data_IF_035156015619
#
_entry.id   IF_035156015619
#
_cell.length_a   1.000
_cell.length_b   1.000
_cell.length_c   1.000
_cell.angle_alpha   90.00
_cell.angle_beta   90.00
_cell.angle_gamma   90.00
#
_symmetry.space_group_name_H-M   'P 1'
#
loop_
_entity.id
_entity.type
_entity.pdbx_description
1 polymer ?
#
# COMPACT_ATOMS: atom_id res chain seq x y z
N UNK A 1 -16.00 -11.43 -6.60
CA UNK A 1 -14.76 -12.21 -6.79
C UNK A 1 -14.46 -13.48 -6.85
N UNK A 2 -15.12 -14.05 -6.96
CA UNK A 2 -15.49 -16.08 -6.92
C UNK A 2 -15.56 -15.82 -8.37
N UNK A 3 -15.66 -15.48 -9.48
CA UNK A 3 -15.48 -16.05 -10.73
C UNK A 3 -14.45 -15.05 -11.62
N UNK A 4 -13.76 -13.72 -11.07
CA UNK A 4 -12.64 -13.74 -11.11
C UNK A 4 -11.67 -14.76 -10.70
N UNK A 5 -11.68 -15.45 -9.74
CA UNK A 5 -10.82 -16.87 -8.88
C UNK A 5 -11.22 -17.65 -10.10
N UNK A 6 -12.22 -18.00 -10.14
CA UNK A 6 -12.61 -18.97 -11.58
C UNK A 6 -12.31 -19.07 -12.62
N UNK A 7 -11.91 -17.92 -13.31
CA UNK A 7 -11.51 -17.36 -14.82
C UNK A 7 -9.81 -17.73 -14.63
N UNK A 8 -9.49 -17.09 -13.93
CA UNK A 8 -7.82 -17.68 -13.21
C UNK A 8 -7.23 -19.20 -13.25
N UNK A 9 -8.27 -19.62 -12.23
CA UNK A 9 -7.89 -20.83 -11.78
C UNK A 9 -9.56 -21.49 -11.61
N UNK A 10 -9.55 -22.53 -12.81
CA UNK A 10 -10.77 -22.95 -12.91
C UNK A 10 -10.45 -24.07 -12.26
N UNK A 11 -11.93 -24.64 -11.39
CA UNK A 11 -11.74 -25.77 -10.23
C UNK A 11 -12.98 -26.66 -10.36
N UNK A 12 -12.96 -27.98 -10.61
CA UNK A 12 -14.28 -28.78 -10.98
C UNK A 12 -14.62 -28.97 -12.60
N UNK A 13 -13.49 -29.00 -13.45
CA UNK A 13 -13.56 -28.91 -15.09
C UNK A 13 -12.86 -30.08 -15.06
N UNK A 14 -13.32 -30.63 -16.02
CA UNK A 14 -12.96 -32.09 -16.86
C UNK A 14 -11.72 -31.80 -18.09
N UNK A 15 -11.30 -32.83 -18.47
CA UNK A 15 -10.76 -32.50 -19.48
C UNK A 15 -10.67 -32.24 -20.83
N UNK A 16 -12.33 -32.00 -20.65
CA UNK A 16 -12.62 -31.38 -22.24
C UNK A 16 -13.23 -30.06 -21.67
N UNK A 17 -13.05 -29.66 -20.72
CA UNK A 17 -13.11 -27.76 -20.28
C UNK A 17 -14.39 -28.28 -19.65
N UNK A 18 -15.74 -29.48 -19.43
CA UNK A 18 -16.54 -28.67 -18.96
C UNK A 18 -16.92 -29.01 -17.55
N UNK A 19 -17.54 -28.16 -17.17
CA UNK A 19 -17.87 -28.04 -15.61
C UNK A 19 -18.73 -28.80 -15.12
N UNK A 20 -17.81 -29.78 -14.50
CA UNK A 20 -18.42 -30.69 -13.24
C UNK A 20 -18.74 -30.18 -12.01
N UNK A 21 -18.62 -29.27 -11.84
CA UNK A 21 -18.30 -28.98 -10.39
C UNK A 21 -19.82 -28.31 -9.61
N UNK A 22 -19.91 -27.91 -8.88
CA UNK A 22 -20.57 -27.16 -7.80
C UNK A 22 -20.49 -25.84 -7.17
N UNK A 23 -21.61 -25.23 -6.23
CA UNK A 23 -20.75 -23.66 -6.26
C UNK A 23 -19.91 -23.97 -4.99
N UNK A 24 -19.21 -25.02 -4.30
CA UNK A 24 -18.35 -25.27 -3.11
C UNK A 24 -17.40 -24.95 -4.41
N UNK A 25 -16.89 -25.91 -5.35
CA UNK A 25 -15.93 -25.85 -6.15
C UNK A 25 -15.23 -24.10 -6.69
N UNK A 26 -16.78 -23.68 -7.23
CA UNK A 26 -16.39 -22.21 -7.30
C UNK A 26 -15.80 -21.33 -6.02
N UNK A 27 -16.46 -21.43 -5.06
CA UNK A 27 -16.24 -20.75 -3.80
C UNK A 27 -14.67 -21.73 -3.15
N UNK A 28 -14.34 -22.51 -4.00
CA UNK A 28 -12.83 -23.16 -2.95
C UNK A 28 -11.78 -22.97 -4.39
N UNK A 29 -11.78 -22.75 -5.26
CA UNK A 29 -10.84 -22.65 -6.00
C UNK A 29 -9.35 -22.12 -5.71
N UNK A 30 -8.03 -22.71 -6.38
CA UNK A 30 -7.00 -22.44 -5.72
C UNK A 30 -6.58 -20.72 -5.69
N UNK A 31 -7.69 -19.91 -5.62
CA UNK A 31 -7.13 -18.27 -5.81
C UNK A 31 -8.27 -17.86 -5.11
N UNK A 32 -9.23 -18.29 -4.85
CA UNK A 32 -10.91 -17.63 -4.06
C UNK A 32 -10.35 -17.08 -2.85
N UNK A 33 -9.53 -17.71 -1.84
CA UNK A 33 -9.03 -16.92 -0.46
C UNK A 33 -8.27 -16.20 -0.64
N UNK A 34 -6.68 -16.20 -1.33
CA UNK A 34 -5.86 -15.25 -1.72
C UNK A 34 -6.65 -14.05 -2.11
N UNK A 35 -7.40 -14.37 -2.99
CA UNK A 35 -7.79 -12.92 -3.95
C UNK A 35 -8.68 -12.65 -3.11
N UNK A 36 -9.53 -12.91 -2.35
CA UNK A 36 -10.35 -12.11 -1.43
C UNK A 36 -9.64 -11.58 -0.40
N UNK A 37 -8.88 -12.39 0.42
CA UNK A 37 -8.01 -11.12 1.24
C UNK A 37 -7.15 -9.78 0.79
N UNK A 38 -6.30 -10.30 -0.53
CA UNK A 38 -6.01 -8.94 -1.39
C UNK A 38 -6.84 -8.30 -2.00
N UNK A 39 -7.59 -8.47 -2.56
CA UNK A 39 -8.95 -7.51 -2.58
C UNK A 39 -10.09 -6.81 -1.82
N UNK A 40 -10.26 -7.54 -0.49
CA UNK A 40 -10.51 -6.83 0.45
C UNK A 40 -9.64 -5.72 1.24
N UNK A 41 -8.38 -6.09 1.22
CA UNK A 41 -7.50 -5.06 1.49
C UNK A 41 -7.59 -3.73 0.72
N UNK A 42 -7.21 -4.03 -0.37
CA UNK A 42 -7.43 -3.11 -1.86
C UNK A 42 -9.01 -2.47 -1.83
N UNK A 43 -9.41 -2.56 -1.26
CA UNK A 43 -11.19 -2.10 -1.88
C UNK A 43 -11.00 -1.04 -0.65
N UNK A 44 -10.67 -1.36 0.73
CA UNK A 44 -10.65 -0.20 2.16
C UNK A 44 -9.60 0.53 1.16
N UNK A 45 -8.41 0.28 0.95
CA UNK A 45 -7.50 1.35 0.30
C UNK A 45 -8.02 2.01 -0.87
N UNK A 46 -8.92 1.85 -1.73
CA UNK A 46 -9.72 2.69 -2.53
C UNK A 46 -10.99 3.63 -2.26
N UNK A 47 -11.69 3.42 -0.97
CA UNK A 47 -12.37 3.89 -0.34
C UNK A 47 -11.50 5.08 0.37
N UNK A 48 -10.48 4.62 1.19
CA UNK A 48 -9.72 5.36 1.87
C UNK A 48 -9.19 6.82 0.76
N UNK A 49 -8.57 6.60 -0.13
CA UNK A 49 -8.37 7.27 -1.01
C UNK A 49 -9.40 8.04 -1.56
N UNK A 50 -10.18 7.62 -1.49
CA UNK A 50 -11.12 8.84 -2.55
C UNK A 50 -12.05 9.24 -1.16
N UNK A 51 -11.93 9.17 0.31
CA UNK A 51 -12.13 10.04 1.18
C UNK A 51 -11.17 10.79 1.49
N UNK A 52 -9.78 10.61 1.19
CA UNK A 52 -8.70 11.25 1.47
C UNK A 52 -8.27 12.49 -0.06
N UNK A 53 -8.53 12.22 -0.90
CA UNK A 53 -8.70 13.26 -2.13
C UNK A 53 -10.08 14.57 -1.57
N UNK A 54 -11.09 13.78 -1.23
CA UNK A 54 -12.34 14.73 -0.70
C UNK A 54 -12.06 15.46 0.70
N UNK A 55 -11.53 15.25 1.62
CA UNK A 55 -10.04 16.01 2.89
C UNK A 55 -9.80 16.78 2.16
N UNK A 56 -8.63 16.30 1.17
CA UNK A 56 -7.84 17.70 0.77
C UNK A 56 -8.36 18.64 -0.14
N UNK A 57 -9.09 18.51 -0.94
CA UNK A 57 -10.65 19.05 -1.72
C UNK A 57 -11.18 20.11 -0.77
N UNK A 58 -11.82 19.59 0.20
CA UNK A 58 -12.82 20.45 1.11
C UNK A 58 -11.27 21.41 2.02
N UNK A 59 -10.06 20.69 2.42
CA UNK A 59 -9.23 21.55 3.24
C UNK A 59 -8.68 22.55 2.14
N UNK A 60 -8.82 22.63 1.25
CA UNK A 60 -8.19 23.69 -0.16
C UNK A 60 -9.30 24.64 -0.23
N UNK A 61 -10.87 24.44 -0.30
CA UNK A 61 -11.60 25.43 -0.75
C UNK A 61 -12.48 25.84 0.58
N UNK A 62 -11.84 24.97 2.08
CA UNK A 62 -12.71 25.63 3.37
C UNK A 62 -12.50 27.15 3.36
N UNK A 63 -13.49 28.10 3.47
CA UNK A 63 -13.37 29.97 3.62
C UNK A 63 -13.17 29.60 5.19
N UNK A 64 -13.32 28.43 6.08
CA UNK A 64 -12.93 29.41 7.65
C UNK A 64 -12.27 28.14 7.92
N UNK A 65 -11.77 28.54 9.54
CA UNK A 65 -10.89 28.06 9.83
C UNK A 65 -11.13 26.38 10.80
N UNK A 66 -12.58 26.78 11.01
CA UNK A 66 -13.34 25.08 11.48
C UNK A 66 -13.47 24.08 10.63
N UNK A 67 -14.08 24.39 9.21
CA UNK A 67 -14.13 23.27 7.98
C UNK A 67 -12.50 22.68 8.07
N UNK A 68 -11.85 23.82 7.43
CA UNK A 68 -10.17 23.22 7.58
C UNK A 68 -9.77 22.24 8.40
N UNK A 69 -9.51 22.62 9.64
CA UNK A 69 -9.91 21.96 11.31
C UNK A 69 -10.42 20.14 10.97
N UNK A 70 -11.86 20.46 10.12
CA UNK A 70 -12.61 19.45 10.48
C UNK A 70 -11.32 18.40 9.08
N UNK A 71 -11.12 19.01 8.14
CA UNK A 71 -11.41 18.18 7.14
C UNK A 71 -9.53 17.90 7.34
N UNK A 72 -8.93 18.40 8.00
CA UNK A 72 -7.57 17.60 8.47
C UNK A 72 -7.36 16.38 9.16
N UNK A 73 -8.60 16.78 10.27
CA UNK A 73 -9.15 15.21 10.75
C UNK A 73 -9.09 14.42 10.16
N UNK A 74 -10.74 14.34 9.21
CA UNK A 74 -10.84 13.54 8.43
C UNK A 74 -9.64 13.04 7.67
N UNK A 75 -8.63 13.76 6.70
CA UNK A 75 -7.68 13.67 6.40
C UNK A 75 -6.53 12.39 6.94
N UNK A 76 -6.09 13.06 8.33
CA UNK A 76 -5.62 11.85 9.40
C UNK A 76 -6.13 10.68 9.72
N UNK A 77 -7.39 10.67 9.74
CA UNK A 77 -8.51 9.38 10.25
C UNK A 77 -8.09 8.37 9.02
N UNK A 78 -8.38 9.14 8.12
CA UNK A 78 -8.40 8.09 6.62
C UNK A 78 -7.46 7.69 6.20
N UNK A 79 -6.11 8.69 6.67
CA UNK A 79 -5.16 8.05 6.02
C UNK A 79 -4.85 6.54 7.27
N UNK A 80 -5.31 6.98 8.20
CA UNK A 80 -4.67 5.98 9.46
C UNK A 80 -5.53 4.31 8.91
N UNK A 81 -6.86 4.56 8.69
CA UNK A 81 -7.53 3.35 7.86
C UNK A 81 -6.76 2.90 6.91
N UNK A 82 -6.29 3.44 6.07
CA UNK A 82 -5.33 3.49 4.33
C UNK A 82 -4.42 2.71 4.75
N UNK A 83 -3.82 3.36 5.84
CA UNK A 83 -2.77 2.11 6.06
C UNK A 83 -2.47 1.51 7.04
N UNK A 84 -3.77 1.19 7.88
CA UNK A 84 -3.66 -0.46 8.35
C UNK A 84 -3.84 -1.02 7.66
N UNK A 85 -4.89 -1.27 6.06
CA UNK A 85 -5.25 -2.16 5.06
C UNK A 85 -3.63 -1.95 4.04
N UNK A 86 -3.28 -0.91 4.01
CA UNK A 86 -1.77 -1.34 3.20
C UNK A 86 -0.72 -2.13 3.92
N UNK A 87 -0.40 -2.01 5.60
CA UNK A 87 0.71 -2.98 5.61
C UNK A 87 0.78 -4.41 5.49
N UNK A 88 -0.66 -5.10 5.63
CA UNK A 88 -1.20 -5.75 5.63
C UNK A 88 -0.83 -6.67 4.46
N UNK A 89 -1.25 -5.48 3.24
CA UNK A 89 -1.42 -5.84 1.84
C UNK A 89 -0.12 -6.48 1.23
N UNK A 90 1.26 -6.37 1.52
CA UNK A 90 2.68 -7.03 0.64
C UNK A 90 1.98 -8.55 0.92
N UNK A 91 1.33 -8.71 2.02
CA UNK A 91 1.52 -10.51 2.60
C UNK A 91 0.60 -10.83 1.92
N UNK A 92 -0.95 -10.35 1.83
CA UNK A 92 -1.81 -10.52 0.95
C UNK A 92 -1.47 -11.08 -0.46
N UNK A 93 -0.27 -9.92 -1.07
CA UNK A 93 -0.16 -10.27 -2.16
C UNK A 93 0.81 -11.33 -2.75
N UNK A 94 1.70 -11.65 -1.64
CA UNK A 94 2.77 -12.60 -1.54
C UNK A 94 1.89 -14.03 -1.50
N UNK A 95 0.61 -14.04 -0.43
CA UNK A 95 -0.08 -15.13 -0.61
C UNK A 95 -0.65 -15.37 -2.10
N UNK A 96 -0.96 -14.57 -2.78
CA UNK A 96 -1.83 -14.75 -3.42
C UNK A 96 -1.14 -15.44 -4.79
N UNK A 97 0.15 -14.76 -4.75
CA UNK A 97 1.44 -15.34 -5.98
C UNK A 97 1.73 -16.32 -5.87
N UNK A 98 2.43 -16.90 -4.46
CA UNK A 98 2.05 -18.07 -4.17
C UNK A 98 1.39 -19.02 -4.64
N UNK A 99 0.20 -18.69 -4.33
CA UNK A 99 -1.23 -19.65 -4.79
C UNK A 99 -1.05 -19.56 -6.12
N UNK A 100 -0.61 -18.55 -7.15
CA UNK A 100 -0.81 -18.80 -8.57
C UNK A 100 0.69 -19.82 -9.00
N UNK A 101 1.59 -19.37 -8.54
CA UNK A 101 2.57 -20.44 -8.90
C UNK A 101 2.23 -21.93 -8.38
N UNK A 102 1.64 -22.28 -7.55
CA UNK A 102 1.23 -23.73 -7.01
C UNK A 102 0.00 -23.98 -7.94
N UNK A 103 -0.79 -23.32 -8.38
CA UNK A 103 -1.63 -23.82 -9.34
C UNK A 103 -0.81 -23.91 -10.88
N UNK A 104 -0.54 -22.91 -11.55
CA UNK A 104 0.29 -23.36 -12.47
C UNK A 104 1.86 -21.85 -12.49
N UNK A 105 2.82 -22.96 -12.92
CA UNK A 105 4.02 -22.57 -13.17
C UNK A 105 4.15 -21.25 -14.20
N UNK A 106 3.36 -21.48 -15.26
CA UNK A 106 3.47 -21.07 -16.62
C UNK A 106 2.82 -19.62 -15.96
N UNK A 107 1.36 -19.75 -16.10
CA UNK A 107 0.85 -18.13 -15.14
C UNK A 107 1.80 -17.65 -14.22
N UNK A 108 2.46 -17.85 -13.48
CA UNK A 108 3.78 -16.95 -12.11
C UNK A 108 4.39 -16.59 -13.05
N UNK A 109 5.26 -17.19 -13.56
CA UNK A 109 6.43 -16.70 -14.57
C UNK A 109 5.44 -15.68 -15.67
N UNK A 110 4.62 -15.77 -16.36
CA UNK A 110 4.48 -15.16 -17.18
C UNK A 110 4.21 -13.63 -16.64
N UNK A 111 3.53 -13.73 -15.36
CA UNK A 111 3.34 -12.89 -14.38
C UNK A 111 4.26 -11.77 -14.05
N UNK A 112 5.61 -12.63 -13.41
CA UNK A 112 6.74 -12.09 -12.22
C UNK A 112 7.69 -12.13 -13.04
N UNK A 113 7.87 -13.01 -14.06
CA UNK A 113 9.43 -13.01 -14.41
C UNK A 113 9.46 -13.13 -16.12
N UNK A 114 8.23 -13.07 -16.86
CA UNK A 114 7.79 -12.79 -18.23
C UNK A 114 7.58 -11.77 -18.76
N UNK A 115 6.35 -11.94 -19.68
CA UNK A 115 6.00 -10.55 -20.37
C UNK A 115 4.97 -9.66 -19.36
N UNK A 116 5.12 -9.73 -18.28
CA UNK A 116 4.27 -8.08 -17.27
C UNK A 116 5.07 -7.76 -16.45
N UNK A 117 6.71 -8.76 -15.98
CA UNK A 117 7.30 -8.13 -15.26
C UNK A 117 7.89 -6.87 -14.97
N UNK A 118 7.98 -5.47 -16.32
CA UNK A 118 7.96 -4.53 -16.29
C UNK A 118 6.89 -4.02 -15.76
N UNK A 119 5.78 -4.13 -15.74
CA UNK A 119 4.02 -3.61 -15.40
C UNK A 119 4.25 -4.00 -13.36
N UNK A 120 5.14 -4.90 -12.97
CA UNK A 120 5.39 -5.40 -11.98
C UNK A 120 6.58 -4.40 -11.30
N UNK A 121 7.33 -3.89 -11.90
CA UNK A 121 8.32 -2.97 -11.64
C UNK A 121 7.62 -1.69 -11.72
N UNK A 122 6.80 -0.96 -12.83
CA UNK A 122 6.14 0.21 -11.86
C UNK A 122 4.84 -0.33 -10.99
N UNK A 123 4.97 -1.13 -10.57
CA UNK A 123 3.80 -1.24 -9.43
C UNK A 123 4.35 -1.32 -8.33
N UNK A 124 6.15 -1.46 -8.27
CA UNK A 124 6.75 -1.48 -7.03
C UNK A 124 7.03 0.05 -7.15
N UNK A 125 7.60 0.49 -8.24
CA UNK A 125 7.86 2.05 -7.77
C UNK A 125 6.23 2.96 -7.72
N UNK A 126 5.13 2.67 -7.95
CA UNK A 126 4.03 3.39 -7.04
C UNK A 126 3.72 3.05 -5.92
N UNK A 127 4.03 1.97 -5.48
CA UNK A 127 4.12 1.34 -3.85
C UNK A 127 4.81 1.55 -3.27
N UNK A 128 6.16 2.27 -3.63
CA UNK A 128 7.18 2.88 -3.01
C UNK A 128 7.03 4.67 -2.52
N UNK A 129 6.23 4.90 -3.96
CA UNK A 129 5.72 6.24 -4.03
C UNK A 129 4.37 6.61 -2.74
N UNK A 130 3.85 5.47 -2.24
CA UNK A 130 2.76 4.99 -1.40
C UNK A 130 3.59 5.38 -0.39
N UNK A 131 4.37 4.80 0.39
CA UNK A 131 5.33 4.44 1.67
C UNK A 131 5.82 5.67 1.37
N UNK A 132 6.60 6.28 0.82
CA UNK A 132 6.82 7.64 0.93
C UNK A 132 5.94 8.73 1.34
N UNK A 133 5.07 8.91 0.76
CA UNK A 133 3.85 9.70 0.75
C UNK A 133 3.43 9.84 2.38
N UNK A 134 2.80 8.24 2.78
CA UNK A 134 2.32 7.97 4.10
C UNK A 134 3.10 8.60 4.95
N UNK A 135 4.94 8.37 4.80
CA UNK A 135 6.14 8.76 5.71
C UNK A 135 5.77 10.31 6.21
N UNK A 136 6.22 10.81 4.43
CA UNK A 136 5.91 12.23 4.39
C UNK A 136 4.72 13.15 4.85
N UNK A 137 3.73 12.68 5.15
CA UNK A 137 2.36 13.20 5.56
C UNK A 137 2.82 13.04 6.99
N UNK A 138 3.15 12.03 7.29
CA UNK A 138 3.31 11.73 8.68
C UNK A 138 4.54 12.80 9.42
N UNK A 139 5.17 12.91 8.60
CA UNK A 139 6.77 14.19 9.29
C UNK A 139 6.10 15.43 9.01
N UNK A 140 5.04 16.24 7.89
CA UNK A 140 4.33 17.29 7.64
C UNK A 140 3.50 17.42 8.86
N UNK A 141 2.70 16.52 9.18
CA UNK A 141 2.28 16.66 10.20
C UNK A 141 2.71 16.46 11.60
N UNK A 142 3.41 16.64 11.90
CA UNK A 142 4.22 17.08 13.19
C UNK A 142 3.71 18.37 13.72
N UNK A 143 3.83 19.28 12.35
CA UNK A 143 4.05 21.22 12.33
C UNK A 143 2.73 21.21 13.44
N UNK A 144 1.70 20.23 13.40
CA UNK A 144 0.69 20.64 14.10
C UNK A 144 0.61 19.72 15.75
N UNK A 145 1.67 20.05 16.03
CA UNK A 145 1.68 19.27 17.35
C UNK A 145 2.93 19.70 17.83
N UNK A 146 2.75 20.33 19.15
CA UNK A 146 3.60 21.25 19.95
C UNK A 146 4.82 19.85 20.57
N UNK A 147 6.00 20.02 20.17
CA UNK A 147 7.02 19.44 20.55
C UNK A 147 7.70 18.55 19.46
N UNK A 148 7.04 18.56 18.12
CA UNK A 148 7.68 17.47 16.96
C UNK A 148 8.41 17.73 16.82
N UNK A 149 9.33 19.00 17.13
CA UNK A 149 10.21 19.55 16.19
C UNK A 149 11.80 18.67 16.67
N UNK A 150 11.60 18.26 18.25
CA UNK A 150 12.01 16.99 18.97
C UNK A 150 12.33 15.53 17.90
N UNK A 151 11.71 15.32 16.90
CA UNK A 151 11.93 14.02 15.72
C UNK A 151 12.16 14.37 14.70
N UNK A 152 12.98 15.95 14.30
CA UNK A 152 12.74 16.18 12.87
C UNK A 152 13.78 15.67 12.67
N UNK A 153 14.94 15.70 13.36
CA UNK A 153 16.56 15.39 12.87
C UNK A 153 16.43 13.79 12.48
N UNK A 154 15.08 12.82 13.03
CA UNK A 154 15.70 11.94 12.42
C UNK A 154 14.70 11.43 11.22
N UNK A 155 13.82 12.33 11.18
CA UNK A 155 13.16 12.47 9.76
C UNK A 155 14.69 11.95 8.21
N UNK A 156 15.52 12.42 8.79
CA UNK A 156 16.12 12.52 6.96
C UNK A 156 17.17 11.40 7.03
N UNK A 157 17.39 10.73 8.34
CA UNK A 157 18.12 9.07 8.74
C UNK A 157 16.50 8.19 8.50
N UNK A 158 15.31 8.51 8.93
CA UNK A 158 14.54 7.56 8.28
C UNK A 158 14.52 7.63 6.46
N UNK A 159 14.20 8.62 5.97
CA UNK A 159 14.18 9.13 4.50
C UNK A 159 15.39 8.08 3.94
N UNK A 160 16.59 8.65 4.44
CA UNK A 160 17.90 7.70 3.63
C UNK A 160 17.84 6.08 3.72
N UNK A 161 16.77 5.54 4.91
CA UNK A 161 17.25 3.99 4.76
C UNK A 161 15.63 3.62 4.12
N UNK A 162 14.55 4.61 4.09
CA UNK A 162 13.31 4.49 3.35
C UNK A 162 13.69 4.14 1.46
N UNK A 163 14.79 5.56 1.18
CA UNK A 163 14.80 5.25 -0.16
C UNK A 163 15.70 4.72 -0.56
N UNK A 164 17.01 3.80 0.44
CA UNK A 164 17.56 2.95 0.29
C UNK A 164 16.75 1.40 -0.08
N UNK A 165 16.20 1.22 0.91
CA UNK A 165 15.11 0.14 0.58
C UNK A 165 14.26 0.37 -0.11
N UNK A 166 14.21 1.61 -1.14
CA UNK A 166 12.81 1.63 -2.56
C UNK A 166 14.05 1.41 -3.73
N UNK A 167 15.19 1.64 -3.61
CA UNK A 167 16.01 1.32 -4.84
C UNK A 167 16.37 -0.03 -4.96
N UNK A 168 16.41 -0.61 -4.00
CA UNK A 168 16.43 -2.11 -3.62
C UNK A 168 14.98 -2.83 -4.21
N UNK A 169 14.08 -2.48 -3.84
CA UNK A 169 13.06 -3.31 -4.28
C UNK A 169 12.55 -3.15 -5.57
N UNK A 170 12.89 -1.95 -6.35
CA UNK A 170 12.65 -1.07 -7.73
C UNK A 170 13.73 -1.47 -8.80
N UNK A 171 14.54 -2.50 -8.53
CA UNK A 171 15.69 -3.40 -8.86
C UNK A 171 15.12 -4.29 -9.68
N UNK A 172 15.34 -4.35 -11.04
CA UNK A 172 14.76 -5.08 -11.65
C UNK A 172 15.47 -6.82 -11.94
N UNK A 173 15.23 -7.87 -12.34
CA UNK A 173 15.81 -9.31 -12.27
C UNK A 173 16.74 -9.28 -13.71
N UNK A 174 15.20 -8.60 -14.65
CA UNK A 174 16.70 -8.48 -16.14
C UNK A 174 16.23 -6.87 -16.62
N UNK A 175 16.89 -6.60 -17.06
CA UNK A 175 17.32 -5.31 -17.66
C UNK A 175 17.07 -5.44 -18.71
N UNK A 176 16.14 -4.41 -19.26
CA UNK A 176 16.51 -4.32 -21.00
C UNK A 176 17.87 -4.20 -21.65
N UNK A 177 18.06 -5.07 -22.51
CA UNK A 177 19.43 -5.58 -23.01
C UNK A 177 19.39 -5.89 -24.48
N UNK A 178 20.32 -5.63 -25.14
CA UNK A 178 20.61 -5.97 -26.70
C UNK A 178 20.73 -7.43 -26.40
N UNK A 179 20.83 -7.87 -27.36
CA UNK A 179 21.31 -9.09 -28.24
C UNK A 179 23.11 -9.57 -27.51
N UNK A 180 23.37 -9.03 -28.23
CA UNK A 180 24.89 -8.45 -27.66
C UNK A 180 25.25 -7.99 -26.46
N UNK A 181 24.80 -7.21 -25.84
CA UNK A 181 24.81 -7.19 -24.15
C UNK A 181 24.38 -8.72 -23.32
N UNK A 182 22.93 -9.23 -23.68
CA UNK A 182 23.20 -10.77 -22.82
C UNK A 182 24.22 -12.20 -23.54
N UNK A 183 24.43 -11.67 -24.21
CA UNK A 183 26.20 -12.26 -24.81
C UNK A 183 27.05 -12.17 -23.79
N UNK A 184 27.38 -10.92 -23.82
CA UNK A 184 28.76 -10.19 -23.46
C UNK A 184 28.64 -10.53 -21.61
N UNK A 185 27.31 -10.85 -20.89
CA UNK A 185 27.14 -11.14 -19.79
C UNK A 185 26.84 -12.45 -19.13
N UNK A 186 27.03 -13.21 -20.30
CA UNK A 186 26.70 -14.72 -20.09
C UNK A 186 25.60 -15.05 -19.95
N UNK A 187 24.54 -14.17 -19.73
CA UNK A 187 22.69 -14.80 -19.75
C UNK A 187 22.13 -13.30 -19.68
N UNK A 188 20.68 -13.70 -19.53
CA UNK A 188 19.84 -12.94 -19.13
C UNK A 188 19.15 -12.04 -18.16
N UNK A 189 20.29 -11.82 -16.62
CA UNK A 189 20.48 -11.30 -15.83
C UNK A 189 22.09 -11.14 -15.45
N UNK A 190 21.76 -10.03 -15.02
CA UNK A 190 23.14 -9.21 -14.70
C UNK A 190 23.47 -9.32 -13.36
N UNK A 191 24.72 -10.15 -13.00
CA UNK A 191 25.39 -11.60 -12.21
C UNK A 191 25.35 -10.47 -10.50
N UNK A 192 25.39 -9.20 -10.13
CA UNK A 192 24.76 -8.51 -9.10
C UNK A 192 23.83 -7.73 -9.13
N UNK A 193 23.20 -6.89 -9.57
CA UNK A 193 22.16 -6.25 -9.74
C UNK A 193 21.12 -7.43 -9.76
N UNK A 194 20.91 -8.57 -10.59
CA UNK A 194 20.43 -9.58 -10.74
C UNK A 194 19.76 -9.88 -9.85
N UNK A 195 20.46 -9.96 -8.60
CA UNK A 195 20.31 -10.38 -7.09
C UNK A 195 19.31 -9.58 -6.25
N UNK A 196 19.40 -8.35 -6.48
CA UNK A 196 18.27 -7.12 -5.76
C UNK A 196 16.73 -7.39 -6.44
N UNK A 197 17.19 -7.81 -7.54
CA UNK A 197 15.55 -8.08 -8.76
C UNK A 197 14.98 -9.18 -8.35
N UNK A 198 15.61 -10.26 -7.57
CA UNK A 198 15.13 -11.97 -6.93
C UNK A 198 14.20 -11.35 -5.40
N UNK A 199 13.01 -12.28 -5.62
CA UNK A 199 11.87 -12.10 -4.61
C UNK A 199 12.84 -12.01 -2.78
N UNK A 200 13.40 -12.40 -2.88
CA UNK A 200 13.75 -12.09 -0.97
C UNK A 200 14.37 -11.12 -0.88
N UNK A 201 15.40 -10.30 -2.00
CA UNK A 201 15.60 -8.76 -2.06
C UNK A 201 14.74 -7.95 -1.86
N UNK A 202 13.37 -7.74 -2.76
CA UNK A 202 12.14 -7.42 -2.68
C UNK A 202 11.48 -7.27 -1.27
N UNK A 203 11.39 -8.71 -0.79
CA UNK A 203 10.42 -9.07 0.48
C UNK A 203 11.60 -8.10 1.69
N UNK A 204 12.47 -8.39 1.40
CA UNK A 204 13.68 -7.60 2.67
C UNK A 204 13.03 -6.19 2.27
N UNK A 205 13.36 -5.76 1.21
CA UNK A 205 12.79 -3.86 1.48
C UNK A 205 11.49 -3.59 1.26
N UNK A 206 10.55 -3.88 1.37
CA UNK A 206 9.00 -3.80 1.82
C UNK A 206 9.02 -3.95 3.19
N UNK A 207 9.50 -5.10 3.89
CA UNK A 207 9.41 -5.12 5.26
C UNK A 207 10.54 -4.23 6.00
N UNK A 208 11.70 -3.89 5.44
CA UNK A 208 12.14 -2.50 5.88
C UNK A 208 11.52 -1.38 5.77
N UNK A 209 11.01 -1.03 4.91
CA UNK A 209 9.99 -0.07 4.56
C UNK A 209 8.32 -0.27 5.70
N UNK A 210 8.13 -1.04 5.77
CA UNK A 210 7.40 -1.26 7.09
C UNK A 210 8.14 -0.85 8.72
N UNK A 211 8.89 -1.43 8.99
CA UNK A 211 9.78 -1.07 9.81
C UNK A 211 9.52 0.38 10.12
N UNK A 212 10.22 1.19 8.56
CA UNK A 212 10.53 3.19 8.82
C UNK A 212 8.99 3.22 8.84
N UNK A 213 8.23 2.98 8.58
CA UNK A 213 6.46 3.44 8.49
C UNK A 213 6.44 3.31 9.87
N UNK A 214 6.60 2.12 10.53
CA UNK A 214 6.07 2.02 11.76
C UNK A 214 6.84 3.06 12.56
N UNK A 215 7.74 3.12 12.67
CA UNK A 215 8.75 3.92 13.23
C UNK A 215 8.26 5.62 13.22
N UNK A 216 8.40 6.28 11.88
CA UNK A 216 7.94 7.14 11.87
C UNK A 216 6.62 7.78 12.16
N UNK A 217 5.51 6.42 12.69
CA UNK A 217 4.17 6.60 13.17
C UNK A 217 4.62 6.75 15.06
N UNK A 218 5.30 5.56 15.53
CA UNK A 218 6.00 5.63 17.03
C UNK A 218 6.32 7.30 17.45
N UNK A 219 6.75 8.18 16.50
CA UNK A 219 7.41 9.21 16.74
C UNK A 219 6.38 9.93 16.64
N UNK A 220 5.78 9.80 16.10
CA UNK A 220 4.36 10.82 15.88
C UNK A 220 3.32 10.54 17.12
N UNK A 221 3.42 9.26 17.64
CA UNK A 221 2.45 9.27 18.56
C UNK A 221 3.35 10.25 19.84
N UNK A 222 4.21 9.99 19.87
CA UNK A 222 5.37 10.76 20.58
C UNK A 222 5.09 12.43 20.82
N UNK A 223 5.39 13.01 18.87
CA UNK A 223 5.57 14.16 19.39
C UNK A 223 4.97 15.05 20.19
N UNK A 224 3.67 15.15 20.51
CA UNK A 224 3.13 15.64 21.62
C UNK A 224 2.96 15.11 22.97
N UNK A 225 3.68 14.57 23.35
CA UNK A 225 4.01 13.29 24.75
C UNK A 225 4.85 13.86 25.47
N UNK A 226 5.30 13.32 26.66
CA UNK A 226 6.09 13.34 27.38
C UNK A 226 5.61 12.11 28.28
N UNK A 227 6.56 10.91 28.07
CA UNK A 227 6.23 9.60 29.09
C UNK A 227 7.03 10.17 30.41
N UNK A 228 6.10 9.57 31.34
CA UNK A 228 6.39 10.08 32.95
C UNK A 228 6.47 8.63 33.51
N UNK A 229 6.53 6.96 32.34
CA UNK A 229 6.50 5.52 33.58
C UNK A 229 7.87 6.16 33.92
N UNK A 230 8.34 4.92 35.11
CA UNK A 230 9.32 4.64 35.79
C UNK A 230 10.55 4.29 34.58
N UNK A 231 9.54 3.00 33.78
CA UNK A 231 10.34 2.29 32.74
C UNK A 231 11.50 3.17 31.38
N UNK A 232 10.71 4.38 31.14
CA UNK A 232 11.13 5.27 29.70
C UNK A 232 12.29 4.50 29.36
N UNK A 233 13.58 4.63 30.04
CA UNK A 233 14.85 3.71 29.60
C UNK A 233 14.74 2.88 29.05
N UNK A 234 14.33 1.79 29.25
CA UNK A 234 14.13 0.21 29.44
C UNK A 234 13.63 0.20 28.06
N UNK A 235 12.19 0.87 27.98
CA UNK A 235 11.12 0.52 27.32
C UNK A 235 11.72 1.32 25.56
N UNK A 236 12.43 2.05 25.70
CA UNK A 236 13.20 3.09 24.54
C UNK A 236 14.33 1.83 23.82
N UNK A 237 14.84 1.41 24.93
CA UNK A 237 16.21 0.26 24.64
C UNK A 237 15.45 -1.26 23.81
N UNK A 238 14.60 -1.90 24.80
CA UNK A 238 13.82 -2.57 24.27
C UNK A 238 12.80 -2.45 22.63
N UNK A 239 12.43 -1.22 22.45
CA UNK A 239 12.07 -1.22 20.95
C UNK A 239 13.15 -0.65 19.85
N UNK A 240 13.98 -0.16 20.48
CA UNK A 240 15.17 0.20 19.43
C UNK A 240 15.75 -1.11 19.50
N UNK A 241 15.92 -2.41 20.08
CA UNK A 241 16.32 -3.92 20.49
C UNK A 241 15.45 -4.36 19.01
N UNK A 242 14.52 -4.51 19.46
CA UNK A 242 13.51 -5.16 18.01
C UNK A 242 13.49 -4.52 17.25
N UNK A 243 13.41 -3.56 16.91
CA UNK A 243 13.62 -2.91 15.53
C UNK A 243 15.23 -3.33 14.82
N UNK A 244 16.60 -3.43 15.52
CA UNK A 244 17.67 -3.41 14.91
C UNK A 244 17.71 -4.78 14.88
N UNK A 245 17.37 -6.20 15.84
CA UNK A 245 17.43 -7.38 15.87
C UNK A 245 16.38 -7.92 14.82
N UNK A 246 15.26 -6.75 14.70
CA UNK A 246 14.19 -7.41 13.83
C UNK A 246 15.00 -7.01 12.50
N UNK A 247 15.61 -6.05 11.93
CA UNK A 247 16.23 -5.67 10.61
C UNK A 247 16.95 -6.09 9.98
N UNK A 248 18.06 -6.96 11.13
CA UNK A 248 19.49 -7.58 10.84
C UNK A 248 18.63 -9.07 10.58
N UNK A 249 18.01 -10.04 11.37
CA UNK A 249 16.88 -10.77 10.99
C UNK A 249 16.21 -10.99 9.22
N UNK A 250 15.70 -9.68 9.19
CA UNK A 250 15.29 -9.34 7.52
C UNK A 250 15.94 -9.76 6.43
N UNK A 251 16.99 -8.86 6.82
CA UNK A 251 18.19 -8.24 6.07
C UNK A 251 19.33 -9.82 6.00
N UNK A 252 19.40 -10.62 6.72
CA UNK A 252 19.94 -12.50 6.78
C UNK A 252 19.25 -12.55 5.94
N UNK A 253 17.95 -13.18 6.37
CA UNK A 253 17.42 -13.92 5.33
C UNK A 253 17.06 -13.48 3.76
N UNK A 254 17.42 -11.76 3.72
CA UNK A 254 17.10 -11.55 2.01
C UNK A 254 19.10 -11.88 1.64
N UNK A 255 19.90 -11.55 1.63
CA UNK A 255 21.05 -11.80 1.82
C UNK A 255 21.02 -13.84 1.48
N UNK A 256 20.45 -14.78 2.96
CA UNK A 256 20.37 -15.75 2.36
C UNK A 256 19.74 -16.42 1.31
N UNK A 257 18.58 -15.70 0.66
CA UNK A 257 17.71 -16.17 -0.54
C UNK A 257 18.84 -15.61 -1.81
N UNK A 258 19.70 -15.32 -1.89
CA UNK A 258 20.14 -15.22 -2.98
C UNK A 258 21.40 -16.86 -3.48
N UNK A 259 21.59 -17.31 -2.39
CA UNK A 259 22.31 -18.56 -2.34
C UNK A 259 20.93 -19.74 -2.52
N UNK A 260 19.53 -19.40 -2.55
CA UNK A 260 18.71 -20.43 -2.84
C UNK A 260 18.60 -20.80 -3.99
N UNK A 261 17.86 -21.70 -4.03
CA UNK A 261 16.88 -22.25 -5.61
C UNK A 261 15.73 -20.93 -5.43
N UNK A 262 14.35 -20.62 -6.20
CA UNK A 262 13.81 -19.77 -6.50
C UNK A 262 12.09 -20.16 -5.62
N UNK A 263 12.30 -21.89 -5.72
CA UNK A 263 11.49 -22.38 -5.24
C UNK A 263 11.42 -22.46 -4.02
N UNK A 264 12.45 -22.40 -3.10
CA UNK A 264 12.51 -22.35 -1.76
C UNK A 264 12.81 -21.15 -1.30
N UNK A 265 13.29 -19.77 -2.30
CA UNK A 265 13.75 -18.58 -2.00
C UNK A 265 12.16 -17.95 -1.73
N UNK A 266 11.24 -18.22 -2.09
CA UNK A 266 9.65 -17.44 -1.52
C UNK A 266 9.25 -17.82 -0.89
N UNK A 267 9.31 -18.79 -0.39
CA UNK A 267 9.24 -19.18 1.40
C UNK A 267 9.86 -18.27 2.42
N UNK A 268 11.09 -17.78 2.16
CA UNK A 268 11.04 -16.83 3.09
C UNK A 268 10.49 -15.57 3.43
N UNK A 269 9.35 -15.22 2.61
CA UNK A 269 8.50 -14.25 2.63
C UNK A 269 7.93 -14.74 3.63
N UNK A 270 7.46 -16.15 4.28
CA UNK A 270 7.07 -15.87 5.40
C UNK A 270 8.14 -15.70 7.15
N UNK A 271 9.22 -16.14 7.20
CA UNK A 271 9.58 -15.77 8.22
C UNK A 271 9.81 -13.94 8.11
N UNK A 272 10.58 -13.83 7.05
CA UNK A 272 10.40 -12.50 7.05
C UNK A 272 8.97 -11.08 7.37
N UNK A 273 8.06 -12.08 6.98
CA UNK A 273 6.54 -11.28 7.46
C UNK A 273 6.49 -11.19 8.96
N UNK A 274 6.76 -12.71 10.01
CA UNK A 274 6.64 -12.59 11.16
C UNK A 274 7.01 -11.92 11.83
N UNK A 275 8.50 -11.80 11.27
CA UNK A 275 9.44 -10.53 11.93
C UNK A 275 9.21 -9.45 12.08
N UNK A 276 8.57 -8.81 10.85
CA UNK A 276 8.06 -7.90 10.59
C UNK A 276 6.53 -7.54 11.54
N UNK A 277 5.55 -8.81 11.46
CA UNK A 277 4.41 -7.99 12.34
C UNK A 277 4.93 -8.13 14.00
N UNK A 278 5.81 -9.21 14.63
CA UNK A 278 6.45 -9.23 15.98
C UNK A 278 7.10 -7.89 16.01
N UNK A 279 7.41 -7.39 15.30
CA UNK A 279 8.82 -5.86 15.69
C UNK A 279 7.58 -5.22 15.89
N UNK A 280 6.72 -5.06 14.39
CA UNK A 280 5.07 -4.04 14.77
C UNK A 280 4.41 -4.00 15.64
N UNK A 281 3.68 -4.85 16.30
CA UNK A 281 2.46 -5.04 17.12
C UNK A 281 3.34 -5.27 18.34
N UNK A 282 4.90 -5.67 18.81
CA UNK A 282 5.24 -5.47 19.68
C UNK A 282 5.86 -4.08 20.20
N UNK A 283 6.39 -3.41 19.17
CA UNK A 283 6.75 -1.96 19.13
C UNK A 283 5.52 -1.02 19.54
N UNK A 284 4.49 -1.15 18.67
CA UNK A 284 3.31 -0.42 18.93
C UNK A 284 2.77 -0.82 20.54
N UNK A 285 2.42 -2.05 20.91
CA UNK A 285 2.15 -2.57 22.42
C UNK A 285 2.92 -2.02 23.58
N UNK A 286 4.32 -2.20 23.27
CA UNK A 286 5.25 -0.87 24.51
C UNK A 286 5.58 0.55 24.36
N UNK A 287 5.29 0.79 22.96
CA UNK A 287 4.81 2.32 23.22
C UNK A 287 3.48 3.00 23.68
N UNK A 288 2.28 1.74 23.51
CA UNK A 288 1.42 2.03 23.90
C UNK A 288 1.14 2.03 25.54
N UNK A 289 1.92 1.38 26.38
CA UNK A 289 2.38 1.27 27.48
C UNK A 289 3.37 2.12 27.89
N UNK A 290 4.53 2.49 27.26
CA UNK A 290 4.65 3.77 27.70
C UNK A 290 3.99 5.02 28.01
N UNK A 291 3.15 5.10 27.21
CA UNK A 291 2.38 6.39 26.63
C UNK A 291 1.47 6.38 28.14
N UNK A 292 1.26 5.12 28.62
CA UNK A 292 -0.04 5.56 29.64
C UNK A 292 0.14 6.38 30.48
N UNK A 293 -0.77 7.88 31.34
CA UNK A 293 -0.36 9.20 31.77
C UNK A 293 0.44 9.90 31.30
N UNK A 294 0.83 9.78 30.01
CA UNK A 294 1.52 11.16 29.28
C UNK A 294 1.45 11.87 29.52
N UNK A 295 2.34 13.16 29.74
CA UNK A 295 1.70 14.71 29.89
C UNK A 295 1.69 14.79 28.22
N UNK A 296 0.28 15.71 27.91
CA UNK A 296 0.36 16.09 26.69
C UNK A 296 0.36 17.23 26.82
N UNK A 297 1.57 18.04 25.43
CA UNK A 297 2.12 19.22 26.03
C UNK A 297 1.40 20.30 25.07
N UNK A 298 0.13 19.97 24.48
CA UNK A 298 -0.97 21.01 23.99
C UNK A 298 -1.54 19.93 23.22
N UNK A 299 -3.19 20.64 22.76
CA UNK A 299 -4.20 19.85 21.79
C UNK A 299 -3.33 20.11 20.83
N UNK A 300 -3.91 18.98 19.24
CA UNK A 300 -3.57 18.69 17.83
C UNK A 300 -4.29 20.20 17.44
N UNK A 301 -3.29 20.97 16.78
CA UNK A 301 -4.03 21.81 16.38
C UNK A 301 -4.31 21.28 14.56
N UNK A 302 -5.54 21.09 14.39
CA UNK A 302 -6.28 20.57 13.25
C UNK A 302 -6.00 21.47 12.69
N UNK A 303 -6.28 21.72 11.15
CA UNK A 303 -6.04 22.81 10.33
C UNK A 303 -4.76 23.38 9.94
N UNK A 304 -3.66 23.50 10.77
CA UNK A 304 -2.24 24.39 10.64
C UNK A 304 -1.45 23.12 10.01
N UNK A 305 -1.99 21.79 9.63
CA UNK A 305 -0.84 21.48 8.88
C UNK A 305 -0.44 22.48 7.48
N UNK A 306 0.55 21.74 6.98
CA UNK A 306 1.62 22.69 5.89
C UNK A 306 0.77 22.42 4.79
N UNK A 307 0.94 22.88 3.77
CA UNK A 307 -0.16 22.69 2.44
C UNK A 307 0.46 22.23 1.49
N UNK A 308 2.25 21.89 1.75
CA UNK A 308 2.81 20.48 1.31
C UNK A 308 2.40 19.09 2.07
N UNK A 309 2.06 19.09 3.19
CA UNK A 309 1.28 17.63 3.55
C UNK A 309 0.11 17.75 3.15
N UNK A 310 -0.77 18.00 2.43
CA UNK A 310 -2.08 18.17 2.07
C UNK A 310 -2.08 17.59 0.59
N UNK A 311 -1.10 18.18 -0.22
CA UNK A 311 -0.44 18.22 -1.63
C UNK A 311 -0.24 16.62 -1.64
N UNK A 312 0.70 16.03 -0.94
CA UNK A 312 1.21 14.99 -0.19
C UNK A 312 0.33 13.71 -0.21
N UNK A 313 -0.63 14.37 0.48
CA UNK A 313 -2.28 13.44 0.87
C UNK A 313 -3.29 13.23 -0.14
N UNK A 314 -3.07 14.37 -1.33
CA UNK A 314 -3.72 13.96 -2.15
C UNK A 314 -2.76 13.85 -3.58
N UNK A 315 -2.06 13.50 -3.74
CA UNK A 315 -0.73 12.77 -4.49
C UNK A 315 -0.87 11.23 -3.93
N UNK A 316 -1.09 11.14 -2.80
CA UNK A 316 -1.09 9.76 -2.27
C UNK A 316 -2.35 9.13 -2.50
N UNK A 317 -3.69 9.42 -2.68
CA UNK A 317 -4.95 9.20 -3.07
C UNK A 317 -4.75 8.87 -4.44
N UNK A 318 -3.91 9.69 -4.98
CA UNK A 318 -4.40 9.82 -6.88
C UNK A 318 -2.92 8.32 -7.10
N UNK A 319 -1.72 8.05 -6.36
CA UNK A 319 -0.84 7.28 -6.40
C UNK A 319 -1.75 5.28 -6.15
N UNK A 320 -2.75 5.47 -4.95
CA UNK A 320 -3.48 4.63 -4.78
C UNK A 320 -4.11 4.00 -5.87
N UNK A 321 -4.82 5.17 -7.10
CA UNK A 321 -6.19 4.07 -7.62
C UNK A 321 -5.06 3.88 -8.83
N UNK A 322 -3.83 5.14 -9.30
CA UNK A 322 -2.89 3.83 -10.13
C UNK A 322 -2.29 2.32 -9.96
N UNK A 323 -2.21 1.86 -8.20
CA UNK A 323 -1.53 0.97 -8.09
C UNK A 323 -2.69 0.05 -8.31
N UNK A 324 -4.05 0.48 -8.01
CA UNK A 324 -5.18 -0.64 -8.40
C UNK A 324 -5.80 -0.63 -9.66
N UNK A 325 -5.69 0.63 -10.71
CA UNK A 325 -6.03 0.39 -12.54
C UNK A 325 -4.62 -0.90 -12.50
N UNK A 326 -3.34 -0.87 -12.17
CA UNK A 326 -2.82 -1.61 -13.04
C UNK A 326 -2.24 -2.76 -12.71
N UNK A 327 -2.75 -3.35 -10.72
CA UNK A 327 -3.08 -4.32 -10.37
C UNK A 327 -3.95 -5.16 -11.27
N UNK A 328 -5.06 -4.80 -11.48
CA UNK A 328 -6.67 -5.06 -12.16
C UNK A 328 -6.14 -5.37 -13.24
N UNK A 329 -5.51 -4.94 -14.21
CA UNK A 329 -4.75 -5.08 -15.66
C UNK A 329 -3.88 -6.03 -15.64
N UNK A 330 -2.56 -6.47 -14.60
CA UNK A 330 -2.05 -7.21 -14.22
C UNK A 330 -2.50 -8.98 -14.24
N UNK A 331 -3.47 -8.90 -13.21
CA UNK A 331 -4.41 -10.11 -12.92
C UNK A 331 -5.42 -10.71 -14.14
N UNK A 332 -5.47 -9.57 -14.87
CA UNK A 332 -6.69 -9.47 -16.15
C UNK A 332 -5.88 -10.42 -17.07
N UNK A 333 -4.68 -9.72 -17.22
CA UNK A 333 -3.69 -10.34 -18.41
C UNK A 333 -2.49 -11.83 -18.09
N UNK A 334 -2.89 -12.00 -16.55
CA UNK A 334 -2.13 -13.47 -16.01
C UNK A 334 -2.73 -14.40 -16.78
N UNK A 335 -4.54 -14.69 -17.46
CA UNK A 335 -5.01 -15.14 -18.58
C UNK A 335 -4.50 -15.07 -19.75
N UNK A 336 -3.43 -14.29 -20.18
CA UNK A 336 -3.12 -14.28 -21.62
C UNK A 336 -4.30 -14.03 -22.69
N UNK A 337 -4.54 -14.84 -23.28
CA UNK A 337 -5.57 -15.34 -25.12
C UNK A 337 -6.32 -16.20 -24.08
N UNK A 338 -6.76 -15.97 -23.13
CA UNK A 338 -8.04 -16.99 -22.25
C UNK A 338 -8.78 -15.88 -21.47
N UNK A 339 -10.13 -16.56 -22.05
CA UNK A 339 -11.43 -15.72 -20.87
C UNK A 339 -11.39 -16.96 -20.09
N UNK A 340 -11.39 -18.35 -19.71
CA UNK A 340 -10.83 -19.24 -18.77
C UNK A 340 -9.80 -19.55 -19.02
N UNK A 341 -8.70 -19.62 -18.18
CA UNK A 341 -7.13 -19.90 -18.38
C UNK A 341 -7.83 -21.76 -18.76
N UNK A 342 -6.96 -21.97 -19.51
CA UNK A 342 -6.90 -23.56 -20.18
C UNK A 342 -8.05 -24.34 -20.53
N UNK A 343 -9.34 -23.34 -20.46
CA UNK A 343 -10.44 -24.02 -20.84
C UNK A 343 -11.46 -23.26 -21.73
N UNK A 344 -11.53 -22.20 -21.37
CA UNK A 344 -11.77 -21.19 -23.05
C UNK A 344 -10.97 -20.20 -23.24
N UNK A 345 -10.52 -20.33 -24.65
CA UNK A 345 -9.75 -19.83 -25.69
C UNK A 345 -10.23 -18.21 -25.86
N UNK A 346 -9.68 -17.20 -26.02
CA UNK A 346 -10.31 -15.85 -26.59
C UNK A 346 -9.85 -16.31 -28.26
N UNK A 347 -10.99 -16.48 -29.25
CA UNK A 347 -10.50 -17.16 -30.58
C UNK A 347 -11.18 -15.21 -31.18
N UNK A 348 -11.20 -14.24 -31.13
CA UNK A 348 -11.48 -13.43 -31.15
C UNK A 348 -10.33 -12.61 -31.75
N UNK A 349 -10.72 -11.85 -33.10
CA UNK A 349 -9.64 -10.98 -33.83
C UNK A 349 -8.96 -10.10 -32.89
N UNK A 350 -9.20 -9.49 -31.62
CA UNK A 350 -8.91 -8.85 -30.79
C UNK A 350 -8.15 -9.72 -29.50
N UNK A 351 -7.88 -11.00 -29.48
CA UNK A 351 -7.43 -11.80 -28.22
C UNK A 351 -5.79 -11.23 -28.65
N UNK A 352 -5.24 -10.02 -28.08
CA UNK A 352 -4.00 -9.78 -27.82
C UNK A 352 -3.84 -9.25 -26.28
N UNK A 353 -2.59 -9.33 -25.58
CA UNK A 353 -2.40 -9.02 -24.44
C UNK A 353 -1.62 -7.46 -24.63
N UNK A 354 -2.23 -6.36 -23.88
CA UNK A 354 -1.50 -5.15 -24.24
C UNK A 354 0.05 -5.36 -24.04
N UNK A 355 1.00 -4.36 -24.64
CA UNK A 355 2.41 -4.12 -23.95
C UNK A 355 1.94 -2.74 -22.95
N UNK A 356 3.63 -2.76 -22.56
CA UNK A 356 3.52 -2.09 -21.50
C UNK A 356 2.82 -0.18 -21.52
N UNK A 357 3.03 0.21 -22.60
CA UNK A 357 2.97 1.54 -23.50
C UNK A 357 1.08 1.42 -23.41
N UNK A 358 1.02 0.45 -23.96
CA UNK A 358 -0.45 0.83 -24.00
C UNK A 358 -1.41 0.37 -22.65
N UNK A 359 -0.34 -0.48 -21.93
CA UNK A 359 -1.70 -0.48 -20.53
C UNK A 359 -1.19 0.49 -19.63
N UNK A 360 -0.05 1.43 -19.91
CA UNK A 360 0.24 2.24 -19.12
C UNK A 360 -0.67 3.31 -19.30
N UNK A 361 -0.84 4.14 -21.13
CA UNK A 361 -1.79 4.85 -21.48
C UNK A 361 -3.18 4.77 -20.90
N UNK A 362 -3.94 3.34 -21.12
CA UNK A 362 -5.00 2.97 -20.35
C UNK A 362 -5.93 2.72 -18.77
N UNK A 363 -4.60 2.36 -18.53
CA UNK A 363 -4.64 2.87 -17.08
C UNK A 363 -4.69 4.01 -16.66
N UNK A 364 -3.71 5.13 -17.24
CA UNK A 364 -3.85 6.50 -17.13
C UNK A 364 -5.22 7.20 -17.36
N UNK A 365 -5.87 6.57 -18.78
CA UNK A 365 -7.20 7.09 -18.84
C UNK A 365 -7.96 6.55 -18.23
N UNK A 366 -7.81 5.66 -17.75
CA UNK A 366 -9.28 5.54 -16.80
C UNK A 366 -9.36 5.98 -15.58
N UNK A 367 -7.71 6.16 -15.19
CA UNK A 367 -8.19 7.13 -13.79
C UNK A 367 -8.30 8.52 -14.69
N UNK A 368 -7.57 9.10 -15.22
CA UNK A 368 -7.95 10.67 -15.16
C UNK A 368 -9.86 10.35 -15.60
N UNK A 369 -10.39 9.83 -16.19
CA UNK A 369 -11.73 9.37 -16.21
C UNK A 369 -12.66 9.33 -14.90
N UNK A 370 -11.76 8.62 -14.28
CA UNK A 370 -12.50 8.20 -12.72
C UNK A 370 -12.10 9.48 -11.76
N UNK A 371 -11.35 10.31 -12.15
CA UNK A 371 -11.13 11.29 -10.84
C UNK A 371 -11.73 12.62 -11.55
N UNK A 372 -12.09 12.72 -12.98
CA UNK A 372 -12.72 13.64 -13.50
C UNK A 372 -14.28 13.37 -12.83
N UNK A 373 -14.86 11.97 -13.22
CA UNK A 373 -16.51 12.32 -12.41
C UNK A 373 -16.16 12.29 -11.11
N UNK A 374 -15.30 11.80 -10.36
CA UNK A 374 -15.21 12.00 -8.79
C UNK A 374 -14.88 13.57 -8.19
N UNK A 375 -14.35 14.21 -9.13
CA UNK A 375 -14.66 15.73 -9.29
C UNK A 375 -15.28 16.04 -9.82
N UNK A 376 -16.42 16.14 -10.47
CA UNK A 376 -17.60 16.30 -11.07
C UNK A 376 -18.42 16.52 -9.92
N UNK A 377 -18.34 15.36 -9.37
CA UNK A 377 -19.14 14.67 -7.92
C UNK A 377 -19.10 15.53 -7.12
N UNK A 378 -17.84 16.09 -6.32
CA UNK A 378 -17.76 16.66 -5.44
C UNK A 378 -17.70 17.89 -6.12
N UNK A 379 -17.69 18.43 -6.87
CA UNK A 379 -18.31 19.88 -7.48
C UNK A 379 -20.24 19.91 -7.16
N UNK A 380 -20.77 19.34 -8.18
CA UNK A 380 -22.08 19.28 -7.85
C UNK A 380 -22.82 18.88 -6.58
N UNK A 381 -22.26 18.13 -5.27
CA UNK A 381 -21.93 18.08 -4.36
C UNK A 381 -22.41 19.44 -3.18
N UNK A 382 -21.60 20.09 -4.00
CA UNK A 382 -21.04 21.66 -3.27
C UNK A 382 -21.85 22.63 -3.37
N UNK A 383 -22.95 22.48 -4.85
CA UNK A 383 -23.62 23.10 -5.29
C UNK A 383 -25.34 23.55 -4.51
N UNK A 384 -25.34 22.34 -3.95
CA UNK A 384 -26.74 21.70 -3.13
C UNK A 384 -26.77 22.28 -1.78
N UNK A 385 -25.75 22.95 -1.49
CA UNK A 385 -25.08 23.19 0.50
C UNK A 385 -25.47 24.67 -0.08
N UNK A 386 -25.83 25.36 -1.36
CA UNK A 386 -26.31 26.84 -1.24
C UNK A 386 -27.22 26.89 -0.71
N UNK A 387 -28.47 27.80 -0.06
CA UNK A 387 -29.18 27.71 0.42
C UNK A 387 -30.38 27.67 -0.41
N UNK A 388 -31.03 27.00 -0.85
CA UNK A 388 -32.34 26.84 -1.95
C UNK A 388 -33.27 28.26 -1.14
N UNK A 389 -32.98 29.47 -1.97
CA UNK A 389 -33.79 30.69 -1.92
C UNK A 389 -34.89 30.49 -1.44
N UNK A 390 -35.31 30.27 -0.09
CA UNK A 390 -37.17 29.90 -0.42
C UNK A 390 -37.74 29.09 1.37
N UNK A 391 -36.11 29.14 1.73
CA UNK A 391 -36.81 28.45 3.60
C UNK A 391 -36.13 29.49 4.76
N UNK A 392 -36.47 30.20 4.74
CA UNK A 392 -36.67 30.66 6.75
C UNK A 392 -37.06 29.67 7.47
N UNK A 393 -36.79 29.86 8.31
CA UNK A 393 -36.82 28.78 9.94
C UNK A 393 -36.35 27.30 10.14
N UNK A 394 -35.29 27.62 11.44
CA UNK A 394 -35.35 28.26 12.31
C UNK A 394 -33.75 27.52 12.79
N UNK A 395 -33.58 28.84 14.21
CA UNK A 395 -32.27 28.44 15.16
C UNK A 395 -33.03 27.84 16.10
N UNK A 396 -32.17 27.13 16.49
CA UNK A 396 -32.09 26.11 17.51
C UNK A 396 -31.75 24.99 17.39
N UNK A 397 -30.65 24.76 18.36
CA UNK A 397 -29.56 23.79 18.80
C UNK A 397 -28.82 22.76 18.05
N UNK A 398 -28.66 23.16 16.83
CA UNK A 398 -27.11 21.70 16.07
C UNK A 398 -25.88 22.15 17.08
N UNK A 399 -26.05 20.94 17.97
CA UNK A 399 -24.77 21.07 18.40
C UNK A 399 -23.73 20.72 17.53
N UNK A 400 -22.58 21.39 16.75
CA UNK A 400 -21.79 20.70 15.72
C UNK A 400 -20.86 19.92 16.76
N UNK A 401 -20.83 18.98 16.76
CA UNK A 401 -19.69 17.81 16.84
C UNK A 401 -18.12 17.65 16.67
N UNK A 402 -18.11 19.13 17.22
CA UNK A 402 -16.35 19.21 17.13
C UNK A 402 -15.78 18.10 18.21
N UNK A 403 -15.00 16.80 17.27
CA UNK A 403 -14.55 16.23 18.60
C UNK A 403 -13.80 16.57 19.66
N UNK A 404 -14.11 16.88 20.84
CA UNK A 404 -14.10 16.97 22.37
C UNK A 404 -12.97 15.99 22.32
N UNK A 405 -11.67 16.80 23.02
CA UNK A 405 -10.11 16.50 23.14
C UNK A 405 -9.59 15.28 23.92
N UNK A 406 -10.80 14.02 24.20
CA UNK A 406 -10.64 13.47 25.29
C UNK A 406 -10.77 12.17 24.74
N UNK A 407 -11.25 11.77 23.69
CA UNK A 407 -11.82 10.47 23.43
C UNK A 407 -10.90 9.77 22.33
N UNK A 408 -9.71 10.07 22.75
CA UNK A 408 -8.81 8.15 22.05
C UNK A 408 -8.22 7.37 23.00
N UNK A 409 -8.79 6.04 23.42
CA UNK A 409 -8.12 5.08 24.42
C UNK A 409 -7.09 4.41 23.88
#
# INVERSE_FOLDING_TARGET
NSWSAFMMAPAGVDAKGRFLGNGWHLLHSALWNPLNVHRFLADIMSGGAVVLAYACYRFFTSKTDEERAYFDWVGYVFLFVTVCALLPMPFAGYWLMRSVYAFSQSMGVTMMGGLLTWLFVVQALLIGALFLGVNYYLWQSMARLRGGERYQPYYQSLLGVLILALFIWLTPHTVMMSGSEVKAMGGSSHPVVGNYGVMSAKNGAVNILILVTTLSFIYYRRANRTMVVSWVKKGNFLIGALFLIGALNIICLSVYGFYLPAKLRVGLSSPQAVTTFTVLVGALVINRMMLKGALVRGPVQWGKISVRGMVGLFGLAAAFSWVMGLMGYIRSSGRLAWHVSEVMADVSPWAFTPDLAFAAKMVTLNMVVFWGAVFALFWMCQRDQLPVMGEDLAEGNATVLAPSSSQEA
#
